data_IF_656798844651
#
_entry.id   IF_656798844651
#
_cell.length_a   1.000
_cell.length_b   1.000
_cell.length_c   1.000
_cell.angle_alpha   90.00
_cell.angle_beta   90.00
_cell.angle_gamma   90.00
#
_symmetry.space_group_name_H-M   'P 1'
#
loop_
_entity.id
_entity.type
_entity.pdbx_description
1 polymer ?
#
# COMPACT_ATOMS: atom_id res chain seq x y z
N UNK A 1 63.55 -41.55 -12.58
CA UNK A 1 63.70 -42.93 -13.51
C UNK A 1 62.64 -43.16 -14.60
N UNK A 2 62.84 -43.00 -16.03
CA UNK A 2 61.71 -43.53 -17.18
C UNK A 2 60.31 -44.05 -16.68
N UNK A 3 59.63 -43.55 -16.90
CA UNK A 3 58.73 -44.15 -18.29
C UNK A 3 57.28 -43.77 -19.08
N UNK A 4 57.13 -43.93 -20.00
CA UNK A 4 56.38 -42.66 -21.13
C UNK A 4 54.58 -43.27 -20.77
N UNK A 5 54.01 -42.66 -20.81
CA UNK A 5 52.36 -42.71 -21.03
C UNK A 5 51.75 -43.01 -22.68
N UNK A 6 51.28 -44.60 -22.36
CA UNK A 6 50.85 -45.56 -23.64
C UNK A 6 49.49 -45.11 -23.83
N UNK A 7 49.26 -45.23 -25.09
CA UNK A 7 48.06 -44.80 -26.10
C UNK A 7 46.93 -45.47 -25.41
N UNK A 8 45.86 -44.72 -25.24
CA UNK A 8 44.25 -45.94 -25.57
C UNK A 8 43.23 -45.12 -25.89
N UNK A 9 43.32 -45.64 -27.37
CA UNK A 9 41.77 -45.06 -28.31
C UNK A 9 40.41 -45.50 -27.67
N UNK A 10 39.58 -44.44 -27.90
CA UNK A 10 38.09 -44.57 -27.39
C UNK A 10 36.97 -44.76 -28.60
N UNK A 11 36.47 -45.80 -28.78
CA UNK A 11 35.84 -46.33 -29.72
C UNK A 11 33.91 -45.15 -29.75
N UNK A 12 33.12 -45.32 -30.70
CA UNK A 12 32.53 -44.20 -30.78
C UNK A 12 31.10 -45.03 -30.41
N UNK A 13 30.99 -44.34 -29.05
CA UNK A 13 29.30 -44.94 -28.50
C UNK A 13 28.19 -44.11 -29.44
N UNK A 14 27.11 -45.26 -30.02
CA UNK A 14 25.57 -45.25 -30.64
C UNK A 14 25.15 -44.15 -30.07
N UNK A 15 24.16 -43.05 -30.42
CA UNK A 15 23.37 -42.45 -29.96
C UNK A 15 22.51 -43.10 -30.48
N UNK A 16 21.67 -43.78 -29.55
CA UNK A 16 19.89 -44.42 -29.66
C UNK A 16 19.16 -43.54 -28.57
N UNK A 17 18.53 -42.93 -29.07
CA UNK A 17 17.51 -42.14 -28.44
C UNK A 17 16.14 -43.45 -27.51
N UNK A 18 15.93 -43.11 -26.63
CA UNK A 18 14.96 -43.43 -26.46
C UNK A 18 13.74 -42.86 -25.68
N UNK A 19 12.64 -43.38 -26.24
CA UNK A 19 11.10 -42.51 -26.55
C UNK A 19 10.22 -41.61 -24.99
N UNK A 20 9.59 -41.19 -25.21
CA UNK A 20 9.16 -40.13 -23.95
C UNK A 20 8.68 -40.72 -23.00
N UNK A 21 9.14 -40.66 -21.18
CA UNK A 21 8.32 -41.36 -20.45
C UNK A 21 6.85 -40.43 -20.28
N UNK A 22 5.79 -40.93 -20.01
CA UNK A 22 4.27 -40.46 -19.45
C UNK A 22 4.26 -39.69 -18.40
N UNK A 23 2.90 -39.14 -18.67
CA UNK A 23 2.41 -37.78 -17.12
C UNK A 23 2.53 -39.24 -16.46
N UNK A 24 2.41 -38.55 -14.70
CA UNK A 24 1.54 -39.66 -14.43
C UNK A 24 -0.50 -39.70 -14.09
N UNK A 25 -0.87 -40.89 -13.39
CA UNK A 25 -1.48 -41.17 -13.54
C UNK A 25 -2.58 -40.80 -11.84
N UNK A 26 -3.97 -40.56 -12.88
CA UNK A 26 -4.45 -39.97 -11.63
C UNK A 26 -5.06 -41.38 -10.86
N UNK A 27 -5.09 -40.66 -9.27
CA UNK A 27 -5.78 -41.71 -8.37
C UNK A 27 -6.60 -41.55 -8.22
N UNK A 28 -8.16 -42.49 -8.80
CA UNK A 28 -9.53 -42.50 -8.75
C UNK A 28 -9.85 -43.32 -6.89
N UNK A 29 -10.12 -42.17 -6.41
CA UNK A 29 -10.58 -42.20 -5.02
C UNK A 29 -12.28 -42.19 -5.08
N UNK A 30 -13.25 -43.39 -5.18
CA UNK A 30 -14.40 -43.20 -5.80
C UNK A 30 -14.94 -42.53 -4.09
N UNK A 31 -15.44 -41.27 -4.14
CA UNK A 31 -16.39 -41.13 -3.30
C UNK A 31 -18.14 -40.80 -3.75
N UNK A 32 -18.84 -41.60 -3.21
CA UNK A 32 -20.29 -41.86 -3.54
C UNK A 32 -21.35 -40.38 -2.95
N UNK A 33 -21.43 -39.61 -4.34
CA UNK A 33 -22.69 -38.80 -4.04
C UNK A 33 -24.08 -39.70 -3.43
N UNK A 34 -24.33 -39.58 -2.23
CA UNK A 34 -25.73 -39.83 -1.17
C UNK A 34 -26.30 -38.62 -1.26
N UNK A 35 -27.56 -38.46 -1.98
CA UNK A 35 -28.54 -37.23 -2.48
C UNK A 35 -29.21 -37.70 -1.05
N UNK A 36 -29.18 -36.11 -0.69
CA UNK A 36 -29.80 -35.67 0.40
C UNK A 36 -31.34 -34.97 0.04
N UNK A 37 -31.94 -35.46 -0.32
CA UNK A 37 -33.51 -35.33 0.04
C UNK A 37 -34.31 -35.05 1.38
N UNK A 38 -35.16 -34.23 1.63
CA UNK A 38 -36.28 -33.67 3.06
C UNK A 38 -35.00 -32.35 3.68
N UNK A 39 -35.73 -31.59 4.04
CA UNK A 39 -37.46 -31.10 3.63
C UNK A 39 -37.45 -29.55 4.10
N UNK A 40 -37.85 -28.80 3.20
CA UNK A 40 -38.43 -27.35 3.71
C UNK A 40 -40.27 -27.27 3.55
N UNK A 41 -39.91 -27.54 5.05
CA UNK A 41 -41.60 -27.46 5.26
C UNK A 41 -41.30 -26.34 6.87
N UNK A 42 -41.70 -25.41 6.81
CA UNK A 42 -42.57 -24.22 7.92
C UNK A 42 -42.39 -23.17 7.72
N UNK A 43 -42.99 -21.96 7.01
CA UNK A 43 -43.61 -21.18 6.59
C UNK A 43 -45.21 -20.76 7.41
N UNK A 44 -45.44 -20.13 8.34
CA UNK A 44 -46.05 -19.78 9.51
C UNK A 44 -47.23 -19.06 8.09
N UNK A 45 -48.43 -19.51 7.58
CA UNK A 45 -49.35 -18.93 7.18
C UNK A 45 -49.87 -17.56 7.72
N UNK A 46 -50.22 -16.17 7.45
CA UNK A 46 -50.93 -14.95 7.66
C UNK A 46 -52.47 -15.96 6.97
N UNK A 47 -53.54 -15.43 8.07
CA UNK A 47 -54.75 -15.82 7.57
C UNK A 47 -55.82 -14.43 6.42
N UNK A 48 -56.43 -15.01 5.69
CA UNK A 48 -57.47 -14.33 4.88
C UNK A 48 -58.81 -13.99 5.50
N UNK A 49 -59.10 -13.38 4.81
CA UNK A 49 -60.46 -12.99 4.73
C UNK A 49 -61.29 -12.45 6.22
N UNK A 50 -61.62 -10.73 5.76
CA UNK A 50 -63.22 -10.67 5.29
C UNK A 50 -63.29 -9.39 4.26
N UNK A 51 -64.24 -9.54 3.31
CA UNK A 51 -64.22 -9.14 2.39
C UNK A 51 -65.43 -7.39 2.90
N UNK A 52 -65.58 -6.96 1.64
CA UNK A 52 -66.15 -5.17 1.40
C UNK A 52 -66.16 -4.85 0.22
N UNK A 53 -67.45 -5.02 -0.85
CA UNK A 53 -67.60 -4.87 -2.12
C UNK A 53 -67.70 -2.95 -2.38
N UNK A 54 -67.39 -2.51 -3.31
CA UNK A 54 -67.72 -1.33 -4.10
C UNK A 54 -66.85 0.09 -3.59
N UNK A 55 -66.76 1.11 -4.09
CA UNK A 55 -66.86 1.89 -5.47
C UNK A 55 -65.67 2.69 -5.50
N UNK A 56 -65.79 3.77 -6.73
CA UNK A 56 -64.30 4.51 -7.42
C UNK A 56 -64.66 5.89 -6.91
N UNK A 57 -63.21 6.60 -6.63
CA UNK A 57 -63.30 7.86 -7.27
C UNK A 57 -62.44 8.57 -6.43
N UNK A 58 -61.12 9.12 -6.85
CA UNK A 58 -61.00 10.54 -6.59
C UNK A 58 -59.29 10.41 -6.60
N UNK A 59 -58.40 10.95 -7.94
CA UNK A 59 -57.16 11.33 -8.71
C UNK A 59 -56.89 12.54 -7.42
N UNK A 60 -56.11 12.35 -6.52
CA UNK A 60 -54.85 13.81 -6.10
C UNK A 60 -53.76 14.14 -7.26
N UNK A 61 -53.45 15.66 -7.41
CA UNK A 61 -52.39 15.44 -8.01
C UNK A 61 -51.30 15.92 -6.82
N UNK A 62 -49.97 16.24 -7.15
CA UNK A 62 -49.24 16.36 -6.94
C UNK A 62 -48.68 17.83 -6.50
N UNK A 63 -47.94 18.69 -5.47
CA UNK A 63 -47.98 20.07 -5.82
C UNK A 63 -46.45 19.96 -4.81
N UNK A 64 -45.15 20.50 -5.52
CA UNK A 64 -44.33 20.76 -5.30
C UNK A 64 -44.08 22.64 -4.42
N UNK A 65 -43.35 22.15 -3.11
CA UNK A 65 -42.94 23.22 -2.72
C UNK A 65 -41.44 23.91 -3.13
N UNK A 66 -41.65 24.84 -3.77
CA UNK A 66 -40.72 26.02 -3.72
C UNK A 66 -39.98 26.72 -1.93
N UNK A 67 -39.35 27.19 -1.93
CA UNK A 67 -38.53 27.77 -0.84
C UNK A 67 -38.17 29.80 -1.42
N UNK A 68 -38.69 30.43 -0.37
CA UNK A 68 -38.56 31.99 -0.97
C UNK A 68 -37.08 32.39 -0.39
N UNK A 69 -36.10 33.24 -0.48
CA UNK A 69 -35.22 33.92 -0.11
C UNK A 69 -35.83 35.31 0.23
N UNK A 70 -34.80 36.44 1.09
CA UNK A 70 -35.36 37.54 1.64
C UNK A 70 -35.04 39.04 0.75
N UNK A 71 -35.26 40.09 1.01
CA UNK A 71 -34.89 41.22 -0.11
C UNK A 71 -33.90 41.76 -0.19
N UNK A 72 -33.20 42.51 -1.17
CA UNK A 72 -32.17 43.52 -1.14
C UNK A 72 -32.33 44.58 -1.07
N UNK A 73 -31.69 45.62 -0.27
CA UNK A 73 -31.94 46.99 -0.32
C UNK A 73 -30.97 47.74 -2.11
N UNK A 74 -31.76 48.74 -2.29
CA UNK A 74 -31.13 49.78 -3.35
C UNK A 74 -30.17 50.21 -3.07
N UNK A 75 -29.54 51.19 -4.40
CA UNK A 75 -28.25 52.50 -4.23
C UNK A 75 -28.71 53.90 -3.85
N UNK A 76 -27.51 54.47 -3.22
CA UNK A 76 -27.88 55.71 -2.62
C UNK A 76 -26.37 56.31 -3.41
N UNK A 77 -26.16 57.06 -4.43
CA UNK A 77 -25.23 57.76 -4.81
C UNK A 77 -24.91 59.12 -4.11
N UNK A 78 -23.31 59.40 -4.69
CA UNK A 78 -23.00 61.04 -4.54
C UNK A 78 -21.71 60.82 -3.30
N UNK A 79 -21.13 61.35 -3.60
CA UNK A 79 -20.42 62.53 -4.52
C UNK A 79 -18.21 62.23 -4.47
N UNK A 80 -17.63 62.76 -4.85
CA UNK A 80 -16.61 63.10 -5.40
C UNK A 80 -16.24 64.22 -4.95
N UNK A 81 -14.96 64.55 -3.80
CA UNK A 81 -14.19 65.98 -4.54
C UNK A 81 -12.54 65.68 -4.96
N UNK A 82 -11.93 66.22 -6.08
CA UNK A 82 -10.75 66.32 -6.09
C UNK A 82 -9.84 66.95 -5.38
N UNK A 83 -8.66 67.05 -5.92
CA UNK A 83 -7.92 67.22 -4.31
C UNK A 83 -7.07 68.89 -4.54
N UNK A 84 -7.26 69.28 -3.49
CA UNK A 84 -6.19 70.28 -3.02
C UNK A 84 -5.24 70.33 -2.03
N UNK A 85 -4.05 71.14 -3.16
CA UNK A 85 -3.01 70.64 -1.97
C UNK A 85 -2.70 71.75 -0.20
N UNK A 86 -1.79 71.04 0.48
CA UNK A 86 -0.86 71.99 1.51
C UNK A 86 0.06 70.78 1.80
N UNK A 87 1.21 71.89 1.61
CA UNK A 87 2.31 71.06 2.50
C UNK A 87 2.30 71.64 4.10
N UNK A 88 2.99 70.50 4.21
CA UNK A 88 4.41 70.95 5.21
C UNK A 88 4.43 69.47 6.82
N UNK A 89 5.99 69.57 6.62
CA UNK A 89 6.69 69.02 7.84
C UNK A 89 6.24 68.17 8.48
N UNK A 90 7.23 66.94 8.37
CA UNK A 90 8.27 66.56 9.39
C UNK A 90 7.47 65.67 10.27
N UNK A 91 7.73 64.34 10.29
CA UNK A 91 7.65 63.17 11.20
C UNK A 91 7.97 61.80 10.60
N UNK A 92 9.47 61.70 10.78
CA UNK A 92 9.71 60.13 10.31
C UNK A 92 9.52 59.10 11.90
N UNK A 93 8.20 58.49 12.02
CA UNK A 93 8.16 57.16 12.34
C UNK A 93 8.49 56.11 11.09
N UNK A 94 9.08 55.27 11.56
CA UNK A 94 9.28 54.08 10.68
C UNK A 94 8.07 53.19 10.54
N UNK A 95 7.32 52.90 10.20
CA UNK A 95 6.03 51.47 10.31
C UNK A 95 6.87 50.66 9.63
N UNK A 96 7.89 50.25 10.64
CA UNK A 96 8.17 48.50 10.85
C UNK A 96 6.79 48.07 10.48
N UNK A 97 6.35 47.54 9.11
CA UNK A 97 5.56 46.61 8.68
C UNK A 97 5.66 45.05 9.01
N UNK A 98 5.40 44.88 10.35
CA UNK A 98 5.34 43.17 10.75
C UNK A 98 4.67 42.62 9.31
N UNK A 99 5.53 41.47 9.04
CA UNK A 99 4.98 40.82 7.86
C UNK A 99 4.04 39.51 9.54
N UNK A 100 2.81 40.00 9.14
CA UNK A 100 1.84 38.51 9.72
C UNK A 100 2.33 38.00 9.01
N UNK A 101 2.93 36.74 9.25
CA UNK A 101 3.20 35.66 8.29
C UNK A 101 1.55 34.97 8.76
N UNK A 102 1.12 35.00 7.68
CA UNK A 102 -0.32 34.52 7.62
C UNK A 102 -0.17 32.89 8.51
N UNK A 103 -0.71 33.07 9.50
CA UNK A 103 -0.55 31.67 10.47
C UNK A 103 -1.47 30.50 9.77
N UNK A 104 -0.27 29.40 9.65
CA UNK A 104 -1.26 28.39 8.31
C UNK A 104 -2.21 27.64 9.07
N UNK A 105 -2.82 27.74 8.72
CA UNK A 105 -4.45 27.04 8.53
C UNK A 105 -4.21 25.39 9.96
N UNK A 106 -4.64 25.28 10.98
CA UNK A 106 -4.12 24.36 11.57
C UNK A 106 -4.34 22.99 11.02
N UNK A 107 -3.43 21.97 11.14
CA UNK A 107 -3.70 20.59 10.40
C UNK A 107 -5.42 20.13 11.19
N UNK A 108 -5.73 19.30 10.18
CA UNK A 108 -6.71 18.68 11.26
C UNK A 108 -6.43 16.96 10.70
N UNK A 109 -7.30 16.25 12.03
CA UNK A 109 -6.96 14.80 11.50
C UNK A 109 -6.89 14.31 10.58
N UNK A 110 -7.59 14.52 9.13
CA UNK A 110 -7.48 14.29 7.69
C UNK A 110 -6.00 14.41 7.34
N UNK A 111 -5.50 15.62 7.48
CA UNK A 111 -4.29 15.54 7.21
C UNK A 111 -3.24 14.26 7.70
N UNK A 112 -3.45 14.60 8.82
CA UNK A 112 -2.30 13.12 9.17
C UNK A 112 -2.94 11.66 8.81
N UNK A 113 -4.23 11.98 8.55
CA UNK A 113 -4.59 10.48 7.99
C UNK A 113 -3.52 10.40 6.22
N UNK A 114 -3.90 11.41 5.79
CA UNK A 114 -3.11 11.68 4.42
C UNK A 114 -1.41 11.65 4.39
N UNK A 115 -0.50 11.99 5.61
CA UNK A 115 0.67 11.83 5.76
C UNK A 115 0.72 10.30 6.34
N UNK A 116 -0.07 9.99 6.92
CA UNK A 116 0.53 8.51 7.08
C UNK A 116 -0.12 7.14 6.12
N UNK A 117 -1.06 7.67 5.14
CA UNK A 117 -0.85 7.09 3.68
C UNK A 117 0.14 7.39 2.92
N UNK A 118 0.60 8.51 3.22
CA UNK A 118 1.74 8.68 2.24
C UNK A 118 3.12 7.83 2.94
N UNK A 119 3.14 7.80 4.03
CA UNK A 119 4.44 6.77 4.71
C UNK A 119 4.05 5.50 4.82
N UNK A 120 3.21 5.12 5.05
CA UNK A 120 2.30 3.66 4.98
C UNK A 120 1.27 3.04 4.60
N UNK A 121 0.83 3.03 2.93
CA UNK A 121 -0.61 3.21 2.34
C UNK A 121 -1.04 1.82 2.37
N UNK A 122 -2.26 2.09 3.17
CA UNK A 122 -3.00 1.22 3.36
C UNK A 122 -3.25 0.02 2.43
N UNK A 123 -3.10 0.36 0.71
CA UNK A 123 -2.92 -0.86 0.59
C UNK A 123 -1.68 -1.93 0.09
N UNK A 124 -0.89 -1.72 1.15
CA UNK A 124 0.22 -2.25 1.24
C UNK A 124 0.04 -3.62 2.50
N UNK A 125 -1.20 -3.45 3.30
CA UNK A 125 -1.64 -3.83 4.36
C UNK A 125 -1.76 -5.37 3.50
N UNK A 126 -1.52 -6.60 4.58
CA UNK A 126 -1.94 -7.81 4.56
C UNK A 126 -3.98 -7.89 4.50
N UNK A 127 -4.19 -8.58 3.48
CA UNK A 127 -5.64 -8.71 3.30
C UNK A 127 -6.61 -8.95 4.25
N UNK A 128 -6.16 -9.83 5.17
CA UNK A 128 -6.56 -9.98 6.89
C UNK A 128 -7.15 -8.32 7.63
N UNK A 129 -5.97 -7.49 7.68
CA UNK A 129 -5.45 -6.76 8.39
C UNK A 129 -6.56 -5.31 8.25
N UNK A 130 -6.52 -4.75 9.13
CA UNK A 130 -7.61 -3.75 9.75
C UNK A 130 -6.74 -2.29 10.09
N UNK A 131 -6.01 -1.63 9.46
CA UNK A 131 -5.55 -0.36 9.17
C UNK A 131 -6.48 1.08 8.60
N UNK A 132 -5.89 2.05 8.79
CA UNK A 132 -6.34 3.41 8.30
C UNK A 132 -7.02 4.04 9.63
N UNK A 133 -7.67 5.24 9.22
CA UNK A 133 -8.51 5.80 10.49
C UNK A 133 -9.68 5.01 11.22
N UNK A 134 -9.48 4.28 12.51
CA UNK A 134 -9.99 3.33 12.94
C UNK A 134 -11.52 4.07 13.84
N UNK A 135 -11.35 5.34 14.60
CA UNK A 135 -12.20 5.71 15.17
C UNK A 135 -11.83 7.69 15.00
N UNK A 136 -13.10 7.99 15.26
CA UNK A 136 -12.26 9.99 15.04
C UNK A 136 -13.57 10.35 13.83
N UNK A 137 -12.93 12.03 14.12
CA UNK A 137 -13.70 12.63 12.64
C UNK A 137 -12.20 13.32 12.35
N UNK A 138 -12.41 13.23 11.00
CA UNK A 138 -11.12 13.81 9.97
C UNK A 138 -11.36 15.28 9.98
N UNK A 139 -12.40 15.94 9.86
CA UNK A 139 -12.59 17.29 10.46
C UNK A 139 -11.90 17.88 11.21
N UNK A 140 -11.65 16.93 12.56
CA UNK A 140 -11.62 17.61 13.73
C UNK A 140 -9.98 18.28 13.80
N UNK A 141 -9.25 19.22 14.61
CA UNK A 141 -8.22 20.23 14.40
C UNK A 141 -7.32 18.97 14.94
N UNK A 142 -6.00 18.61 14.84
CA UNK A 142 -4.85 18.02 15.24
C UNK A 142 -4.08 18.46 16.24
N UNK A 143 -3.54 19.53 16.24
CA UNK A 143 -2.72 20.09 16.94
C UNK A 143 -1.41 18.71 17.53
N UNK A 144 -2.09 17.96 18.06
CA UNK A 144 -0.62 16.85 18.89
C UNK A 144 -1.03 15.55 18.39
N UNK A 145 -0.34 14.17 18.15
CA UNK A 145 -0.59 12.84 18.18
C UNK A 145 0.53 11.92 18.98
N UNK A 146 -0.25 11.16 19.58
CA UNK A 146 0.72 10.03 20.14
C UNK A 146 0.61 9.23 19.44
N UNK A 147 1.92 8.33 19.94
CA UNK A 147 2.58 7.47 18.79
C UNK A 147 2.86 5.57 20.01
N UNK A 148 2.21 5.25 19.72
CA UNK A 148 2.29 3.88 20.58
C UNK A 148 2.32 2.65 19.91
N UNK A 149 2.69 1.40 20.44
CA UNK A 149 2.54 -0.17 20.10
C UNK A 149 1.20 -0.31 20.35
N UNK A 150 0.46 -0.68 21.43
CA UNK A 150 -0.45 -0.82 22.06
C UNK A 150 -1.24 0.21 22.64
N UNK A 151 -2.99 0.29 22.29
CA UNK A 151 -3.15 0.99 22.93
C UNK A 151 -4.07 0.64 24.11
N UNK A 152 -3.36 0.66 25.48
CA UNK A 152 -4.13 0.42 26.69
C UNK A 152 -4.95 1.45 27.29
N UNK A 153 -5.59 0.88 28.33
CA UNK A 153 -6.16 1.99 29.45
C UNK A 153 -5.38 3.44 29.66
N UNK A 154 -4.04 2.61 30.03
CA UNK A 154 -3.54 3.38 30.42
C UNK A 154 -2.39 4.76 29.06
N UNK A 155 -2.09 4.37 28.16
CA UNK A 155 -1.94 5.14 26.62
C UNK A 155 -2.85 5.64 26.44
N UNK A 156 -4.62 5.40 27.04
CA UNK A 156 -5.41 6.54 26.62
C UNK A 156 -5.88 7.43 27.48
N UNK A 157 -5.33 7.32 29.18
CA UNK A 157 -5.09 8.10 30.10
C UNK A 157 -4.13 8.95 29.57
N UNK A 158 -3.16 8.87 28.90
CA UNK A 158 -2.08 9.69 28.78
C UNK A 158 -2.47 10.28 27.32
N UNK A 159 -3.29 9.99 26.67
CA UNK A 159 -4.21 10.74 25.26
C UNK A 159 -4.89 11.80 25.78
N UNK A 160 -5.84 11.14 26.43
CA UNK A 160 -6.78 11.89 27.07
C UNK A 160 -6.31 13.29 28.24
N UNK A 161 -5.50 13.02 29.35
CA UNK A 161 -4.96 13.73 29.89
C UNK A 161 -3.53 15.00 29.14
N UNK A 162 -3.17 14.15 28.36
CA UNK A 162 -2.25 15.32 27.15
C UNK A 162 -2.96 15.52 26.43
N UNK A 163 -4.29 15.73 25.97
CA UNK A 163 -4.99 16.86 25.12
C UNK A 163 -4.49 16.00 23.39
N UNK A 164 -4.00 15.23 23.18
CA UNK A 164 -3.87 14.70 22.08
C UNK A 164 -4.97 14.62 21.43
N UNK A 165 -4.75 14.81 19.88
CA UNK A 165 -6.21 14.45 19.07
C UNK A 165 -6.06 13.45 18.20
N UNK A 166 -5.24 12.44 18.23
CA UNK A 166 -4.65 11.25 17.91
C UNK A 166 -3.74 10.87 18.28
N UNK A 167 -4.21 9.04 18.32
CA UNK A 167 -3.29 7.93 18.64
C UNK A 167 -3.32 7.32 17.67
N UNK A 168 -1.75 7.27 17.20
CA UNK A 168 -1.75 6.20 16.03
C UNK A 168 -1.19 5.28 17.10
N UNK A 169 -1.94 3.87 17.08
CA UNK A 169 -1.62 2.39 17.48
C UNK A 169 -0.63 1.93 16.33
N UNK A 170 0.05 1.39 16.64
CA UNK A 170 0.88 0.09 15.89
C UNK A 170 -0.41 -0.98 15.41
N UNK A 171 -0.71 -1.39 16.88
CA UNK A 171 -1.67 -2.86 16.38
C UNK A 171 -3.22 -2.24 16.51
N UNK A 172 -4.02 -2.48 15.74
CA UNK A 172 -5.67 -2.55 15.77
C UNK A 172 -5.69 -2.63 16.85
N UNK A 173 -6.43 -1.72 18.15
CA UNK A 173 -7.18 -1.82 19.27
C UNK A 173 -8.51 -3.37 18.51
N UNK A 174 -8.81 -3.92 17.34
CA UNK A 174 -9.67 -4.59 17.14
C UNK A 174 -8.98 -5.15 15.38
N UNK A 175 -9.25 -6.65 15.40
CA UNK A 175 -8.77 -7.00 14.01
C UNK A 175 -10.60 -7.71 13.32
N UNK A 176 -10.94 -7.85 13.99
CA UNK A 176 -12.37 -8.21 13.90
C UNK A 176 -13.93 -6.98 13.75
N UNK A 177 -14.58 -7.11 12.80
CA UNK A 177 -15.39 -6.10 13.28
C UNK A 177 -16.11 -5.88 14.56
N UNK A 178 -16.12 -5.40 15.32
CA UNK A 178 -16.84 -5.01 16.88
C UNK A 178 -18.38 -5.04 16.39
N UNK A 179 -19.20 -5.72 17.65
CA UNK A 179 -20.52 -5.44 17.64
C UNK A 179 -21.29 -4.71 18.46
N UNK A 180 -20.14 -4.41 19.53
CA UNK A 180 -20.94 -3.46 20.60
C UNK A 180 -19.56 -2.35 21.12
N UNK A 181 -19.67 -1.52 21.70
CA UNK A 181 -18.35 -0.33 21.57
C UNK A 181 -18.94 -0.32 22.67
N UNK A 182 -18.47 -0.09 24.45
CA UNK A 182 -18.79 -0.07 25.67
C UNK A 182 -17.24 0.52 26.52
N UNK A 183 -17.77 1.45 27.43
CA UNK A 183 -17.09 2.36 28.40
C UNK A 183 -16.17 1.33 29.46
N UNK A 184 -17.19 0.03 29.87
CA UNK A 184 -16.78 -0.99 30.20
C UNK A 184 -16.14 -2.01 29.77
N UNK A 185 -15.88 -2.26 28.60
CA UNK A 185 -15.00 -3.40 27.96
C UNK A 185 -13.90 -3.60 28.22
N UNK A 186 -13.65 -4.88 28.76
CA UNK A 186 -11.97 -5.34 29.13
C UNK A 186 -10.88 -5.26 27.91
N UNK A 187 -11.25 -5.23 27.01
CA UNK A 187 -10.22 -5.19 26.15
C UNK A 187 -10.02 -3.69 25.34
N UNK A 188 -9.35 -3.25 23.86
CA UNK A 188 -9.11 -2.26 24.19
C UNK A 188 -10.14 -1.11 23.11
N UNK A 189 -11.61 -1.84 23.46
CA UNK A 189 -12.43 -1.28 23.11
C UNK A 189 -13.05 -0.24 23.75
N UNK A 190 -12.69 -0.21 25.15
CA UNK A 190 -12.94 0.45 26.67
C UNK A 190 -11.99 1.55 25.95
N UNK A 191 -10.54 1.33 25.97
CA UNK A 191 -9.80 2.39 25.41
C UNK A 191 -10.16 3.31 24.77
N UNK A 192 -10.42 2.83 23.48
CA UNK A 192 -11.31 3.89 22.07
C UNK A 192 -12.35 4.28 22.59
N UNK A 193 -13.36 3.55 23.44
CA UNK A 193 -14.65 4.45 23.17
C UNK A 193 -14.28 5.84 24.16
N UNK A 194 -13.36 5.61 25.16
CA UNK A 194 -12.59 6.75 26.09
C UNK A 194 -12.05 7.68 25.62
N UNK A 195 -11.04 7.50 24.42
CA UNK A 195 -10.52 8.19 23.55
C UNK A 195 -11.74 8.90 22.74
N UNK A 196 -13.03 8.18 22.00
CA UNK A 196 -13.67 9.32 21.15
C UNK A 196 -14.42 10.25 21.90
N UNK A 197 -15.05 9.73 22.57
CA UNK A 197 -15.57 10.61 23.97
C UNK A 197 -14.76 12.03 24.35
N UNK A 198 -13.60 11.90 24.79
CA UNK A 198 -12.60 12.69 24.68
C UNK A 198 -12.08 13.85 23.52
N UNK A 199 -12.72 13.35 21.99
CA UNK A 199 -12.17 14.19 20.84
C UNK A 199 -10.55 13.53 20.02
N UNK A 200 -10.32 12.42 20.90
CA UNK A 200 -9.42 11.23 20.67
C UNK A 200 -9.70 10.46 19.39
N UNK A 201 -9.14 10.81 17.85
CA UNK A 201 -9.26 9.78 17.02
C UNK A 201 -8.07 8.67 16.98
N UNK A 202 -8.37 7.69 16.56
CA UNK A 202 -7.39 6.30 16.58
C UNK A 202 -6.88 6.05 15.26
N UNK A 203 -5.97 5.70 14.92
CA UNK A 203 -5.33 5.34 13.59
C UNK A 203 -4.43 4.39 13.42
N UNK A 204 -4.59 3.01 12.97
CA UNK A 204 -3.57 1.76 12.98
C UNK A 204 -2.70 1.57 11.50
N UNK A 205 -1.22 1.72 11.59
CA UNK A 205 -0.70 1.71 9.86
C UNK A 205 -0.47 -0.11 9.84
N UNK A 206 0.34 -0.62 10.57
CA UNK A 206 -0.34 -2.22 11.18
C UNK A 206 0.90 -2.66 10.25
N UNK A 207 0.30 -3.95 9.41
CA UNK A 207 1.67 -4.71 8.57
C UNK A 207 1.27 -3.39 7.32
N UNK A 208 0.74 -2.51 7.32
CA UNK A 208 0.95 -1.70 5.99
C UNK A 208 2.75 -0.85 6.28
N UNK A 209 2.69 -0.55 7.64
CA UNK A 209 4.10 0.00 7.84
C UNK A 209 4.95 -1.35 8.17
N UNK A 210 4.79 -2.74 7.96
CA UNK A 210 5.37 -3.46 8.29
C UNK A 210 6.23 -3.82 6.62
N UNK A 211 5.16 -3.57 5.67
CA UNK A 211 5.35 -3.75 4.55
C UNK A 211 6.26 -2.19 3.66
N UNK A 212 5.98 -1.03 4.20
CA UNK A 212 6.27 0.15 3.52
C UNK A 212 8.06 0.12 3.67
N UNK A 213 8.17 1.35 2.93
CA UNK A 213 9.74 1.22 2.68
C UNK A 213 9.91 2.31 3.94
N UNK A 214 11.11 2.22 4.35
CA UNK A 214 10.98 3.13 5.79
C UNK A 214 10.61 2.25 7.19
N UNK A 215 9.91 1.27 6.70
CA UNK A 215 8.98 0.92 7.77
C UNK A 215 9.51 -0.35 8.74
N UNK A 216 8.64 -0.37 9.99
CA UNK A 216 9.40 -1.32 10.74
C UNK A 216 10.47 -2.16 10.78
N UNK A 217 9.79 -3.36 9.02
CA UNK A 217 11.36 -3.86 9.34
C UNK A 217 12.88 -3.60 8.54
N UNK A 218 12.54 -2.23 7.74
CA UNK A 218 13.38 -1.86 7.22
C UNK A 218 14.18 -0.88 8.76
N UNK A 219 13.32 -0.25 9.71
CA UNK A 219 13.98 0.04 10.91
C UNK A 219 15.07 -1.10 11.83
N UNK A 220 14.11 -2.40 11.89
CA UNK A 220 14.78 -3.15 12.90
C UNK A 220 16.12 -3.79 11.64
N UNK A 221 16.16 -4.10 10.53
CA UNK A 221 17.47 -4.22 9.80
C UNK A 221 18.33 -3.19 9.65
N UNK A 222 17.94 -1.68 9.51
CA UNK A 222 19.15 -1.22 9.96
C UNK A 222 19.90 -1.17 11.22
N UNK A 223 18.99 -1.70 12.42
CA UNK A 223 19.36 -1.70 13.84
C UNK A 223 20.48 -3.11 13.71
N UNK A 224 19.73 -4.09 12.90
CA UNK A 224 20.88 -5.85 12.69
C UNK A 224 22.14 -5.26 11.97
N UNK A 225 21.90 -4.20 11.32
CA UNK A 225 23.59 -3.50 10.26
C UNK A 225 23.33 -4.07 9.10
N UNK A 226 21.83 -4.82 8.02
CA UNK A 226 21.99 -4.77 6.75
C UNK A 226 22.57 -4.05 5.52
N UNK A 227 22.53 -4.46 4.55
CA UNK A 227 22.86 -3.42 3.67
C UNK A 227 21.85 -4.11 2.58
N UNK A 228 21.28 -2.72 1.92
CA UNK A 228 20.08 -3.01 0.53
C UNK A 228 19.27 -4.31 1.44
N UNK A 229 18.41 -4.26 2.22
CA UNK A 229 17.81 -5.60 2.59
C UNK A 229 16.55 -5.32 1.25
N UNK A 230 16.08 -6.84 1.01
CA UNK A 230 14.89 -7.03 -0.01
C UNK A 230 14.12 -7.83 0.81
N UNK A 231 12.65 -7.36 0.55
CA UNK A 231 11.53 -8.57 1.23
C UNK A 231 11.43 -9.95 0.91
N UNK A 232 11.48 -10.02 1.88
CA UNK A 232 11.00 -11.80 1.90
C UNK A 232 9.29 -12.25 0.96
N UNK A 233 8.42 -11.58 1.70
CA UNK A 233 6.93 -11.67 0.56
C UNK A 233 6.65 -10.45 -0.15
N UNK A 234 6.73 -9.87 -0.80
CA UNK A 234 6.10 -8.48 -2.13
C UNK A 234 4.96 -8.51 -2.03
N UNK A 235 4.21 -7.39 -1.57
CA UNK A 235 2.85 -6.98 -1.72
C UNK A 235 2.60 -6.67 -3.15
N UNK A 236 1.48 -7.08 -3.93
CA UNK A 236 0.60 -7.11 -5.05
C UNK A 236 0.36 -5.74 -5.50
N UNK A 237 1.17 -5.06 -5.96
CA UNK A 237 0.91 -3.46 -6.33
C UNK A 237 -0.40 -3.38 -7.08
N UNK A 238 -1.55 -3.03 -6.21
CA UNK A 238 -2.59 -2.35 -6.74
C UNK A 238 -2.86 -1.31 -7.94
N UNK A 239 -1.57 -1.11 -8.54
CA UNK A 239 -1.23 0.19 -9.62
C UNK A 239 -1.00 -0.72 -11.05
N UNK A 240 -2.03 -1.42 -11.30
CA UNK A 240 -1.99 -2.14 -12.58
C UNK A 240 -2.05 -0.96 -13.55
N UNK A 241 -0.75 -1.23 -14.50
CA UNK A 241 -0.45 -0.71 -14.94
C UNK A 241 -0.40 -2.06 -16.69
N UNK A 242 -1.15 -1.12 -17.81
CA UNK A 242 -0.90 -1.21 -18.80
C UNK A 242 0.31 -0.99 -19.55
N UNK A 243 0.53 -1.74 -21.08
CA UNK A 243 2.03 -1.54 -22.27
C UNK A 243 0.61 -1.14 -23.07
N UNK A 244 -0.09 -0.12 -23.23
CA UNK A 244 -0.48 0.27 -24.64
C UNK A 244 0.26 -0.20 -25.66
N UNK A 245 0.30 -0.57 -27.31
CA UNK A 245 0.72 -0.51 -28.23
C UNK A 245 -0.46 -0.40 -29.34
N UNK A 246 0.17 0.63 -30.33
CA UNK A 246 -0.54 0.58 -31.44
C UNK A 246 0.27 1.27 -31.99
N UNK A 247 -0.27 1.03 -33.80
CA UNK A 247 0.33 1.19 -35.03
C UNK A 247 -0.13 2.25 -35.89
N UNK A 248 1.00 3.51 -36.27
CA UNK A 248 0.77 4.45 -36.61
C UNK A 248 1.36 5.17 -38.12
N UNK A 249 1.02 5.60 -38.92
CA UNK A 249 1.41 5.66 -39.81
C UNK A 249 2.73 6.71 -39.91
N UNK A 250 4.04 7.08 -40.03
CA UNK A 250 4.83 7.64 -39.73
C UNK A 250 4.32 9.72 -39.57
N UNK A 251 4.13 9.91 -40.81
CA UNK A 251 3.28 11.07 -40.93
C UNK A 251 2.10 11.44 -39.78
N UNK A 252 1.93 10.78 -39.10
CA UNK A 252 0.67 10.85 -38.05
C UNK A 252 0.99 10.68 -36.57
N UNK A 253 2.58 10.12 -36.32
CA UNK A 253 2.94 9.65 -34.97
C UNK A 253 3.05 10.87 -33.99
N UNK A 254 2.96 11.93 -34.50
CA UNK A 254 3.65 13.27 -33.34
C UNK A 254 1.98 13.20 -33.11
N UNK A 255 0.74 13.58 -33.59
CA UNK A 255 -0.75 13.70 -34.06
C UNK A 255 -1.21 12.91 -32.65
N UNK A 256 -0.59 11.80 -32.81
CA UNK A 256 -1.36 10.20 -32.09
C UNK A 256 -0.82 10.25 -30.78
N UNK A 257 0.50 10.09 -30.91
CA UNK A 257 1.03 10.48 -29.64
C UNK A 257 0.72 11.39 -28.62
N UNK A 258 1.00 12.64 -29.12
CA UNK A 258 0.11 13.70 -28.57
C UNK A 258 -1.07 13.47 -27.73
N UNK A 259 -2.03 13.20 -28.92
CA UNK A 259 -3.30 12.70 -27.70
C UNK A 259 -3.15 11.96 -26.88
N UNK A 260 -2.25 10.58 -26.85
CA UNK A 260 -2.05 9.77 -25.42
C UNK A 260 -1.11 10.40 -24.73
N UNK A 261 -0.45 11.41 -24.93
CA UNK A 261 -0.13 11.99 -23.67
C UNK A 261 -0.96 12.95 -22.98
N UNK A 262 -1.86 13.60 -23.76
CA UNK A 262 -2.37 14.39 -22.91
C UNK A 262 -3.77 13.59 -22.20
N UNK A 263 -3.90 12.30 -22.96
CA UNK A 263 -5.01 11.77 -22.43
C UNK A 263 -4.35 10.84 -20.93
N UNK A 264 -3.06 10.44 -20.68
CA UNK A 264 -2.18 10.80 -19.48
C UNK A 264 -1.28 9.09 -19.81
N UNK A 265 -0.84 9.41 -21.02
CA UNK A 265 -0.54 8.37 -21.32
C UNK A 265 1.07 8.43 -20.84
N UNK A 266 2.01 7.64 -20.75
CA UNK A 266 3.53 7.66 -21.35
C UNK A 266 4.24 8.49 -19.50
N UNK A 267 3.42 7.98 -18.53
CA UNK A 267 3.89 9.12 -17.22
C UNK A 267 4.31 7.77 -16.42
N UNK A 268 5.82 7.87 -16.10
CA UNK A 268 6.57 7.19 -15.28
C UNK A 268 7.37 8.38 -14.22
N UNK A 269 6.90 7.92 -13.04
CA UNK A 269 7.97 8.30 -11.89
C UNK A 269 7.59 9.60 -12.27
N UNK A 270 8.69 10.91 -12.29
CA UNK A 270 8.49 12.37 -12.43
C UNK A 270 8.65 12.79 -14.06
N UNK A 271 8.65 11.48 -14.79
CA UNK A 271 8.94 11.95 -16.38
C UNK A 271 7.30 11.65 -17.03
N UNK A 272 7.36 12.59 -17.83
CA UNK A 272 5.65 12.43 -18.79
C UNK A 272 6.38 12.13 -20.10
N UNK A 273 5.31 12.13 -21.41
CA UNK A 273 5.96 12.35 -22.53
C UNK A 273 6.49 10.83 -22.86
N UNK A 274 6.54 9.83 -22.22
CA UNK A 274 7.35 8.19 -22.29
C UNK A 274 6.82 7.48 -23.19
N UNK A 275 7.29 7.66 -24.51
CA UNK A 275 7.27 6.33 -25.36
C UNK A 275 8.52 5.39 -25.83
N UNK A 276 8.07 4.30 -26.59
CA UNK A 276 9.27 3.33 -26.97
C UNK A 276 8.48 3.32 -28.83
N UNK A 277 9.39 3.91 -29.88
CA UNK A 277 9.23 3.89 -30.99
C UNK A 277 9.97 2.63 -32.23
N UNK A 278 9.39 1.37 -32.63
CA UNK A 278 9.88 1.29 -33.79
C UNK A 278 9.16 1.01 -34.59
N UNK A 279 10.09 0.99 -35.93
CA UNK A 279 9.70 1.35 -37.54
C UNK A 279 9.02 -0.26 -37.56
N UNK A 280 8.15 -0.41 -38.61
CA UNK A 280 7.64 -2.04 -38.83
C UNK A 280 6.97 -1.30 -40.61
N UNK A 281 6.57 -2.51 -40.82
CA UNK A 281 5.84 -2.87 -41.91
C UNK A 281 4.42 -3.91 -41.41
N UNK A 282 3.46 -2.85 -41.59
CA UNK A 282 2.12 -3.10 -41.31
C UNK A 282 1.41 -3.86 -42.78
N UNK A 283 0.81 -4.99 -42.37
CA UNK A 283 0.17 -5.68 -43.69
C UNK A 283 -1.34 -5.66 -43.30
N UNK A 284 -2.47 -5.44 -44.17
CA UNK A 284 -3.31 -5.71 -43.92
C UNK A 284 -4.69 -5.41 -45.57
N UNK A 285 -5.57 -6.77 -45.41
CA UNK A 285 -5.88 -6.67 -46.85
C UNK A 285 -8.03 -6.57 -46.29
N UNK A 286 -8.29 -5.78 -46.99
CA UNK A 286 -9.60 -4.70 -46.60
C UNK A 286 -10.34 -5.41 -47.49
N UNK A 287 -11.87 -6.32 -46.83
CA UNK A 287 -12.40 -6.38 -47.57
C UNK A 287 -13.39 -5.41 -48.26
N UNK A 288 -14.96 -5.76 -49.15
CA UNK A 288 -15.76 -5.00 -49.79
C UNK A 288 -16.19 -3.41 -49.17
N UNK A 289 -16.74 -4.07 -47.53
CA UNK A 289 -16.85 -3.06 -46.62
C UNK A 289 -15.99 -1.93 -45.83
N UNK A 290 -14.36 -2.09 -46.15
CA UNK A 290 -13.53 -1.48 -45.55
C UNK A 290 -13.63 -0.34 -46.50
N UNK A 291 -13.37 1.16 -45.75
CA UNK A 291 -12.81 2.40 -46.12
C UNK A 291 -11.45 2.93 -45.77
N UNK A 292 -10.51 2.23 -46.11
CA UNK A 292 -8.95 1.68 -46.20
C UNK A 292 -8.35 3.95 -46.19
N UNK A 293 -7.82 4.52 -45.31
CA UNK A 293 -7.07 5.68 -45.30
C UNK A 293 -5.97 5.64 -45.71
N UNK A 294 -5.63 4.40 -46.55
CA UNK A 294 -3.96 3.99 -47.07
C UNK A 294 -4.52 2.92 -47.79
N UNK A 295 -4.38 2.99 -48.93
CA UNK A 295 -4.68 1.47 -49.78
C UNK A 295 -5.99 1.30 -50.53
N UNK A 296 -5.98 0.53 -51.22
CA UNK A 296 -7.11 0.16 -51.94
C UNK A 296 -8.02 -1.69 -51.09
N UNK A 297 -9.10 -1.33 -50.94
CA UNK A 297 -10.18 -2.20 -50.85
C UNK A 297 -9.57 -4.09 -51.82
N UNK A 298 -9.82 -5.12 -51.01
CA UNK A 298 -9.85 -6.44 -52.21
C UNK A 298 -8.20 -6.64 -52.33
N UNK A 299 -7.35 -5.79 -51.66
CA UNK A 299 -6.03 -6.25 -52.31
C UNK A 299 -5.13 -6.01 -50.75
N UNK A 300 -4.24 -6.79 -50.95
CA UNK A 300 -2.89 -6.67 -50.18
C UNK A 300 -2.09 -5.44 -50.09
N UNK A 301 -2.04 -4.69 -48.81
CA UNK A 301 -1.68 -3.53 -48.72
C UNK A 301 -0.47 -3.91 -47.65
N UNK A 302 0.70 -3.29 -47.89
CA UNK A 302 2.10 -2.93 -47.27
C UNK A 302 2.20 -1.37 -46.92
N UNK A 303 2.47 -1.32 -45.56
CA UNK A 303 2.49 0.21 -45.59
C UNK A 303 3.81 0.16 -44.30
N UNK A 304 4.63 1.44 -44.31
CA UNK A 304 5.57 1.75 -42.97
C UNK A 304 4.89 2.76 -41.66
N UNK A 305 5.00 1.41 -41.14
CA UNK A 305 4.32 2.56 -39.60
C UNK A 305 5.08 2.29 -38.38
N UNK A 306 5.12 3.10 -37.45
CA UNK A 306 5.68 3.17 -36.25
C UNK A 306 5.00 2.58 -35.22
N UNK A 307 5.72 1.39 -34.45
CA UNK A 307 4.67 0.94 -33.46
C UNK A 307 4.95 1.74 -32.59
N UNK A 308 4.30 2.07 -31.83
CA UNK A 308 4.21 3.64 -30.48
C UNK A 308 3.63 2.53 -29.39
N UNK A 309 4.22 2.38 -28.66
CA UNK A 309 4.25 1.63 -26.89
C UNK A 309 4.40 3.08 -25.84
N UNK A 310 3.30 2.90 -24.86
CA UNK A 310 3.15 3.45 -23.79
C UNK A 310 3.09 3.13 -22.91
N UNK A 311 3.36 2.92 -21.26
CA UNK A 311 2.98 2.92 -19.72
C UNK A 311 1.18 3.54 -19.89
N UNK A 312 0.65 2.79 -19.35
CA UNK A 312 -0.88 3.24 -18.93
C UNK A 312 -1.28 3.43 -17.47
N UNK A 313 -1.99 3.79 -16.77
CA UNK A 313 -2.63 3.21 -15.68
C UNK A 313 -3.90 2.98 -15.75
N UNK A 314 -4.21 1.71 -15.22
CA UNK A 314 -5.62 1.24 -14.71
C UNK A 314 -6.70 2.68 -15.25
N UNK A 315 -6.58 3.11 -14.10
CA UNK A 315 -7.23 4.29 -14.20
C UNK A 315 -7.59 5.24 -15.35
N UNK A 316 -6.53 5.14 -16.37
CA UNK A 316 -6.79 6.44 -17.45
C UNK A 316 -6.93 5.16 -18.66
N UNK A 317 -6.68 4.31 -18.67
CA UNK A 317 -6.60 3.15 -19.97
C UNK A 317 -8.08 3.72 -20.50
N UNK A 318 -9.35 3.97 -20.04
CA UNK A 318 -10.16 4.38 -20.64
C UNK A 318 -10.21 5.59 -21.29
N UNK A 319 -9.95 6.27 -21.15
CA UNK A 319 -9.81 7.82 -21.67
C UNK A 319 -8.63 7.92 -22.66
N UNK A 320 -7.53 7.06 -22.52
CA UNK A 320 -6.70 6.80 -23.62
C UNK A 320 -6.94 5.95 -24.79
N UNK A 321 -7.67 5.44 -24.69
CA UNK A 321 -8.33 4.43 -25.84
C UNK A 321 -9.60 5.32 -26.45
N UNK A 322 -10.06 5.88 -25.93
CA UNK A 322 -10.95 6.67 -26.75
C UNK A 322 -9.99 7.76 -27.25
N UNK A 323 -9.11 8.25 -26.74
CA UNK A 323 -8.23 9.24 -27.36
C UNK A 323 -7.36 9.05 -28.39
N UNK A 324 -6.56 7.42 -28.37
CA UNK A 324 -6.37 6.67 -29.45
C UNK A 324 -6.96 6.88 -30.67
N UNK A 325 -8.87 6.44 -30.39
CA UNK A 325 -9.77 5.92 -31.65
C UNK A 325 -10.35 7.20 -32.05
N UNK A 326 -10.14 8.48 -31.25
CA UNK A 326 -10.38 9.92 -32.19
C UNK A 326 -9.01 10.63 -33.14
N UNK A 327 -7.96 10.55 -32.37
CA UNK A 327 -6.68 10.74 -33.34
C UNK A 327 -6.09 9.89 -34.15
N UNK A 328 -6.43 8.54 -34.13
CA UNK A 328 -5.95 7.78 -35.38
C UNK A 328 -6.44 7.80 -36.97
N UNK A 329 -5.76 8.12 -37.48
CA UNK A 329 -6.15 8.19 -39.12
C UNK A 329 -6.79 7.08 -39.67
N UNK A 330 -6.93 5.69 -39.24
CA UNK A 330 -7.41 4.80 -39.52
C UNK A 330 -9.08 4.63 -38.69
N UNK A 331 -10.02 4.29 -39.38
CA UNK A 331 -11.46 3.72 -38.86
C UNK A 331 -11.48 3.03 -37.87
N UNK A 332 -10.76 1.94 -37.93
CA UNK A 332 -10.56 0.91 -36.77
C UNK A 332 -8.73 0.60 -36.51
N UNK A 333 -8.45 1.63 -35.60
CA UNK A 333 -7.04 1.56 -34.86
C UNK A 333 -7.05 0.21 -34.49
N UNK A 334 -5.47 -0.85 -35.16
CA UNK A 334 -5.13 -1.94 -34.14
C UNK A 334 -4.01 -1.29 -32.71
N UNK A 335 -4.45 -1.87 -31.72
CA UNK A 335 -4.14 -1.94 -30.70
C UNK A 335 -3.88 -3.13 -29.66
N UNK A 336 -2.88 -3.21 -29.02
CA UNK A 336 -2.99 -4.27 -28.20
C UNK A 336 -2.88 -3.64 -26.67
N UNK A 337 -3.30 -4.24 -25.58
CA UNK A 337 -3.31 -3.63 -24.49
C UNK A 337 -2.54 -4.84 -23.56
N UNK A 338 -1.16 -4.69 -23.19
CA UNK A 338 -0.50 -5.89 -22.29
C UNK A 338 -0.63 -5.74 -20.70
N UNK A 339 -1.45 -6.18 -20.06
CA UNK A 339 -0.94 -6.11 -18.53
C UNK A 339 0.33 -6.47 -18.13
N UNK A 340 0.59 -5.48 -17.20
CA UNK A 340 2.35 -5.46 -16.33
C UNK A 340 1.97 -5.52 -14.95
N UNK A 341 3.11 -6.45 -14.81
CA UNK A 341 2.88 -6.87 -13.44
C UNK A 341 4.21 -5.68 -13.04
N UNK A 342 3.85 -4.90 -11.52
CA UNK A 342 4.67 -3.75 -11.25
C UNK A 342 5.71 -4.45 -10.56
N UNK A 343 6.95 -3.25 -10.68
CA UNK A 343 7.61 -3.90 -10.12
C UNK A 343 7.61 -4.23 -8.40
N UNK A 344 8.05 -5.26 -7.75
CA UNK A 344 8.21 -5.14 -6.60
C UNK A 344 8.70 -4.18 -5.74
N UNK A 345 7.81 -3.25 -5.46
CA UNK A 345 8.66 -1.91 -4.49
C UNK A 345 8.71 -2.23 -3.13
N UNK A 346 7.91 -3.05 -2.76
CA UNK A 346 7.10 -2.68 -0.88
C UNK A 346 7.05 -4.67 -0.98
N UNK A 347 7.01 -4.96 0.56
CA UNK A 347 6.68 -6.06 0.61
C UNK A 347 6.90 -6.38 2.36
N UNK A 348 6.66 -7.44 3.05
CA UNK A 348 7.00 -8.16 4.30
C UNK A 348 8.10 -8.73 4.76
N UNK A 349 8.63 -8.44 6.14
CA UNK A 349 10.16 -9.11 5.99
C UNK A 349 11.14 -8.33 4.96
N UNK A 350 12.10 -8.25 5.79
CA UNK A 350 13.59 -8.38 5.15
C UNK A 350 14.21 -9.10 5.12
N UNK A 351 15.08 -9.30 3.80
CA UNK A 351 16.39 -10.45 3.97
C UNK A 351 17.42 -9.44 3.41
N UNK A 352 18.86 -10.05 3.58
CA UNK A 352 19.86 -9.54 2.46
C UNK A 352 21.16 -9.98 3.95
N UNK A 353 22.09 -9.47 2.96
CA UNK A 353 24.00 -9.23 4.10
C UNK A 353 23.82 -8.57 5.06
N UNK A 354 24.40 -8.93 6.00
CA UNK A 354 25.14 -7.90 6.91
C UNK A 354 26.24 -7.27 6.71
N UNK A 355 26.58 -6.01 7.07
CA UNK A 355 27.40 -5.06 6.63
C UNK A 355 28.95 -5.69 7.07
N UNK A 356 28.68 -6.48 8.23
CA UNK A 356 29.96 -6.75 8.41
C UNK A 356 29.79 -7.95 9.02
N UNK A 357 30.19 -9.35 8.59
CA UNK A 357 29.83 -10.72 9.51
C UNK A 357 30.46 -10.64 10.58
N UNK A 358 29.70 -11.50 11.54
CA UNK A 358 29.77 -11.48 12.56
C UNK A 358 29.51 -12.81 12.98
N UNK A 359 29.51 -12.87 14.74
CA UNK A 359 28.87 -14.22 15.47
C UNK A 359 27.76 -13.69 16.16
N UNK A 360 26.79 -14.81 16.11
CA UNK A 360 25.37 -15.03 17.05
C UNK A 360 25.50 -14.29 18.05
N UNK A 361 26.44 -14.24 19.27
CA UNK A 361 26.53 -13.84 20.42
C UNK A 361 26.80 -12.45 20.17
N UNK A 362 27.95 -11.99 19.00
CA UNK A 362 28.39 -10.81 18.83
C UNK A 362 27.22 -9.91 18.45
N UNK A 363 26.14 -10.55 17.48
CA UNK A 363 24.85 -9.38 17.19
C UNK A 363 23.82 -9.71 17.99
N UNK A 364 23.57 -10.60 18.67
CA UNK A 364 22.65 -10.91 19.68
C UNK A 364 22.76 -9.88 21.13
N UNK A 365 24.39 -9.16 21.28
CA UNK A 365 24.33 -8.14 22.70
C UNK A 365 24.20 -6.87 21.84
N UNK A 366 24.48 -6.94 20.15
CA UNK A 366 24.56 -5.60 19.73
C UNK A 366 22.91 -5.50 19.86
N UNK A 367 22.14 -6.11 19.53
CA UNK A 367 20.86 -6.18 19.42
C UNK A 367 20.30 -5.28 20.63
N UNK A 368 20.02 -6.39 21.47
CA UNK A 368 19.83 -6.32 22.87
C UNK A 368 20.33 -4.99 23.64
N UNK A 369 21.61 -4.50 23.15
CA UNK A 369 21.95 -2.91 23.89
C UNK A 369 20.92 -2.03 23.71
N UNK A 370 21.26 -2.34 21.63
CA UNK A 370 20.97 -0.90 20.28
C UNK A 370 19.05 -0.91 20.73
N UNK A 371 18.67 -2.10 21.05
CA UNK A 371 16.75 -1.81 21.52
C UNK A 371 16.19 -1.51 23.09
N UNK A 372 17.44 -1.61 23.89
CA UNK A 372 17.67 -1.64 25.28
C UNK A 372 16.74 -3.07 25.53
N UNK A 373 16.58 -3.66 25.27
CA UNK A 373 15.78 -5.26 25.51
C UNK A 373 16.48 -5.81 26.89
N UNK A 374 15.27 -6.01 27.35
CA UNK A 374 15.43 -6.54 29.00
C UNK A 374 16.05 -7.97 28.52
N UNK A 375 15.53 -8.78 27.56
CA UNK A 375 16.32 -10.16 27.06
C UNK A 375 16.12 -10.55 25.84
N UNK A 376 16.60 -11.52 25.56
CA UNK A 376 16.73 -12.12 23.97
C UNK A 376 16.93 -13.39 24.07
N UNK A 377 16.56 -14.26 23.44
CA UNK A 377 16.59 -15.91 23.54
C UNK A 377 17.33 -15.72 22.05
N UNK A 378 18.05 -16.83 21.82
CA UNK A 378 19.20 -17.09 21.16
C UNK A 378 18.75 -18.90 20.55
N UNK A 379 18.46 -19.01 19.56
CA UNK A 379 18.43 -20.56 18.72
C UNK A 379 19.84 -20.21 17.86
N UNK A 380 20.86 -21.46 18.25
CA UNK A 380 22.28 -21.77 17.60
C UNK A 380 23.19 -21.89 18.64
N UNK A 381 24.69 -22.26 18.16
CA UNK A 381 25.35 -21.91 18.84
C UNK A 381 25.53 -20.63 18.84
N UNK A 382 26.57 -19.97 20.12
CA UNK A 382 26.68 -18.45 20.27
C UNK A 382 27.85 -18.31 19.30
N UNK A 383 28.88 -19.05 19.07
CA UNK A 383 30.19 -19.16 17.98
C UNK A 383 29.72 -18.58 17.11
N UNK A 384 28.60 -19.25 16.16
CA UNK A 384 28.14 -19.51 14.79
C UNK A 384 28.04 -18.08 14.31
N UNK A 385 28.93 -18.02 13.02
CA UNK A 385 29.42 -17.58 11.99
C UNK A 385 28.11 -16.74 11.07
N UNK A 386 28.05 -15.70 10.85
CA UNK A 386 26.81 -14.98 10.67
C UNK A 386 27.31 -14.11 9.78
N UNK A 387 26.27 -14.20 8.62
CA UNK A 387 27.09 -12.98 7.42
C UNK A 387 25.42 -12.23 6.55
N UNK A 388 24.45 -13.09 6.80
CA UNK A 388 22.90 -13.20 6.03
C UNK A 388 22.15 -13.08 7.14
N UNK A 389 20.86 -12.23 7.19
CA UNK A 389 20.33 -11.85 8.01
C UNK A 389 18.55 -11.37 7.35
N UNK A 390 17.87 -12.19 8.05
CA UNK A 390 16.49 -12.49 7.93
C UNK A 390 15.63 -11.94 9.06
N UNK A 391 14.82 -10.83 8.76
CA UNK A 391 14.17 -10.33 9.56
C UNK A 391 12.61 -10.18 9.36
N UNK A 392 11.98 -10.52 10.29
CA UNK A 392 10.69 -10.26 10.66
C UNK A 392 9.94 -9.88 11.85
N UNK A 393 9.67 -8.37 11.79
CA UNK A 393 8.72 -7.80 13.36
C UNK A 393 7.79 -8.74 13.79
N UNK A 394 7.93 -8.39 14.91
CA UNK A 394 6.34 -9.09 16.02
C UNK A 394 6.59 -10.62 16.01
N UNK A 395 5.05 -11.01 15.54
CA UNK A 395 4.97 -12.85 15.11
C UNK A 395 5.16 -12.64 13.97
N UNK A 396 6.50 -13.82 13.64
CA UNK A 396 6.75 -13.80 12.18
C UNK A 396 5.97 -14.50 11.66
N UNK A 397 5.33 -15.78 12.28
CA UNK A 397 4.38 -16.99 11.88
C UNK A 397 5.46 -18.37 11.24
N UNK A 398 5.31 -18.56 9.52
CA UNK A 398 6.00 -19.19 9.07
C UNK A 398 6.88 -18.49 7.79
N UNK A 399 6.72 -16.95 7.90
CA UNK A 399 7.48 -16.53 7.05
C UNK A 399 8.64 -16.20 6.91
N UNK A 400 9.35 -16.49 8.09
CA UNK A 400 11.11 -16.49 7.83
C UNK A 400 11.42 -17.79 6.86
N UNK A 401 10.48 -19.34 7.21
CA UNK A 401 11.14 -20.08 6.40
C UNK A 401 10.67 -19.80 4.93
N UNK A 402 10.19 -19.02 4.45
CA UNK A 402 10.29 -18.79 3.22
C UNK A 402 11.10 -18.06 2.41
N UNK A 403 12.31 -17.35 3.34
CA UNK A 403 13.36 -16.75 3.05
C UNK A 403 14.61 -17.26 1.95
N UNK A 404 15.49 -17.04 1.78
CA UNK A 404 16.63 -18.09 1.71
C UNK A 404 17.43 -18.02 2.71
N UNK A 405 17.21 -19.13 3.11
CA UNK A 405 17.98 -19.62 4.51
C UNK A 405 19.65 -20.12 3.68
N UNK A 406 20.61 -20.44 4.66
CA UNK A 406 21.74 -20.53 4.57
C UNK A 406 22.18 -20.97 5.60
N UNK A 407 23.39 -21.60 5.64
CA UNK A 407 24.57 -21.86 7.29
C UNK A 407 24.99 -20.94 7.45
N UNK A 408 25.13 -19.41 6.92
CA UNK A 408 25.19 -17.79 7.87
C UNK A 408 24.20 -17.04 8.04
N UNK A 409 22.94 -17.56 8.06
CA UNK A 409 21.57 -16.51 7.98
C UNK A 409 21.36 -16.76 9.24
N UNK A 410 21.17 -15.87 10.18
CA UNK A 410 20.72 -15.38 11.38
C UNK A 410 19.20 -14.69 10.95
N UNK A 411 18.25 -15.52 11.58
CA UNK A 411 16.59 -15.03 11.32
C UNK A 411 16.28 -14.52 12.93
N UNK A 412 15.95 -13.04 12.70
CA UNK A 412 15.81 -11.97 13.80
C UNK A 412 14.26 -11.51 13.91
N UNK A 413 13.69 -11.94 14.73
CA UNK A 413 11.92 -12.07 14.88
C UNK A 413 11.64 -11.53 16.33
N UNK A 414 10.56 -11.06 16.55
CA UNK A 414 9.77 -10.71 17.93
C UNK A 414 9.52 -11.65 18.97
N UNK A 415 8.77 -12.83 18.10
CA UNK A 415 8.71 -14.10 17.93
C UNK A 415 9.06 -14.75 17.42
N UNK A 416 9.34 -16.46 17.78
CA UNK A 416 9.85 -17.66 17.27
C UNK A 416 9.37 -18.76 17.77
N UNK A 417 8.13 -19.74 16.99
CA UNK A 417 7.80 -20.77 17.74
C UNK A 417 8.94 -22.08 17.53
N UNK A 418 8.80 -22.92 18.86
CA UNK A 418 9.31 -24.03 18.98
C UNK A 418 9.75 -25.28 18.13
N UNK A 419 8.75 -24.97 17.27
CA UNK A 419 8.93 -26.04 16.03
C UNK A 419 9.40 -25.30 15.10
N UNK A 420 9.21 -23.83 14.47
CA UNK A 420 10.16 -23.08 13.58
C UNK A 420 11.86 -22.89 14.17
N UNK A 421 12.18 -22.82 15.29
CA UNK A 421 13.52 -22.45 15.62
C UNK A 421 14.26 -24.52 15.51
N UNK A 422 12.96 -25.16 15.50
CA UNK A 422 13.79 -26.96 15.40
C UNK A 422 14.48 -26.70 13.54
N UNK A 423 13.69 -26.36 12.66
CA UNK A 423 13.66 -25.97 11.69
C UNK A 423 14.65 -25.63 10.89
N UNK A 424 15.29 -23.86 11.51
CA UNK A 424 16.25 -23.13 11.58
C UNK A 424 17.43 -23.53 11.79
N UNK A 425 17.47 -25.01 13.14
CA UNK A 425 18.37 -25.51 13.67
C UNK A 425 19.20 -26.54 12.36
N UNK A 426 18.18 -27.38 12.10
CA UNK A 426 17.80 -28.71 10.81
C UNK A 426 18.37 -27.98 9.95
N UNK A 427 18.02 -26.70 9.14
CA UNK A 427 18.76 -26.26 8.03
C UNK A 427 20.31 -25.55 8.66
N UNK A 428 20.31 -25.59 9.42
CA UNK A 428 21.99 -24.63 9.55
C UNK A 428 21.89 -23.51 10.00
N UNK A 429 20.73 -22.88 9.96
CA UNK A 429 20.80 -21.38 10.28
C UNK A 429 20.48 -21.18 11.52
N UNK A 430 20.51 -19.98 12.52
CA UNK A 430 20.54 -19.75 14.01
C UNK A 430 19.25 -18.28 13.97
N UNK A 431 18.90 -18.48 14.92
CA UNK A 431 17.74 -17.09 15.26
C UNK A 431 18.07 -16.45 16.66
N UNK A 432 17.02 -15.14 16.29
CA UNK A 432 17.33 -14.63 17.84
C UNK A 432 15.78 -13.71 17.77
N UNK A 433 15.52 -14.26 19.22
CA UNK A 433 13.87 -13.51 19.43
C UNK A 433 14.31 -12.48 20.59
N UNK A 434 13.58 -11.38 20.12
CA UNK A 434 13.88 -10.08 20.93
C UNK A 434 12.77 -10.14 21.73
N UNK A 435 11.17 -10.69 21.43
CA UNK A 435 10.32 -10.07 22.18
C UNK A 435 8.91 -9.17 21.21
N UNK A 436 7.70 -9.72 21.20
CA UNK A 436 7.17 -8.70 20.15
C UNK A 436 7.13 -7.34 19.90
N UNK A 437 6.55 -6.64 21.44
CA UNK A 437 6.74 -4.97 21.77
C UNK A 437 8.06 -4.60 21.26
N UNK A 438 9.46 -5.39 21.79
CA UNK A 438 10.75 -4.43 21.64
C UNK A 438 10.98 -4.89 19.97
N UNK A 439 10.62 -5.90 18.96
CA UNK A 439 11.19 -6.03 17.94
C UNK A 439 10.52 -4.79 17.06
N UNK A 440 9.11 -3.86 17.46
CA UNK A 440 8.33 -3.13 16.77
C UNK A 440 8.35 -1.58 17.54
N UNK A 441 8.98 -1.76 18.55
CA UNK A 441 8.94 0.01 18.73
C UNK A 441 9.80 0.70 18.74
N UNK A 442 11.06 0.22 17.86
CA UNK A 442 11.74 1.43 17.36
C UNK A 442 11.12 2.34 15.99
N UNK A 443 10.38 1.51 15.32
CA UNK A 443 9.96 2.34 14.56
C UNK A 443 9.43 3.29 14.85
N UNK A 444 8.32 3.72 15.98
CA UNK A 444 7.78 5.14 16.59
C UNK A 444 8.23 5.89 16.69
N UNK A 445 10.09 5.72 17.01
CA UNK A 445 10.25 7.64 16.77
C UNK A 445 10.68 7.80 15.40
N UNK A 446 11.09 7.23 14.37
CA UNK A 446 11.30 7.28 13.08
C UNK A 446 9.67 7.59 12.71
N UNK A 447 8.94 6.58 12.94
CA UNK A 447 7.54 7.25 12.34
C UNK A 447 7.75 8.57 13.12
N UNK A 448 7.07 9.30 14.23
CA UNK A 448 6.75 10.49 14.67
C UNK A 448 7.89 11.42 14.28
N UNK A 449 9.19 10.98 13.84
CA UNK A 449 9.72 12.24 13.02
C UNK A 449 9.28 12.43 11.53
N UNK A 450 9.28 11.39 10.61
CA UNK A 450 9.06 11.46 9.83
C UNK A 450 7.39 12.47 9.68
N UNK A 451 6.62 12.20 10.23
CA UNK A 451 5.33 12.06 10.61
C UNK A 451 5.04 14.11 11.11
N UNK A 452 6.37 14.39 11.82
CA UNK A 452 6.64 15.95 12.29
C UNK A 452 7.06 16.50 10.93
N UNK A 453 7.70 16.09 10.09
CA UNK A 453 8.14 16.63 8.76
C UNK A 453 6.64 16.88 7.53
N UNK A 454 6.03 16.09 7.80
CA UNK A 454 4.88 16.24 7.14
C UNK A 454 4.01 17.05 7.45
N UNK A 455 3.67 17.16 8.94
CA UNK A 455 2.50 18.29 9.38
C UNK A 455 3.48 19.25 10.75
N UNK A 456 4.26 20.15 9.84
CA UNK A 456 4.90 21.33 10.77
C UNK A 456 3.87 21.88 11.38
N UNK A 457 4.19 22.15 12.61
CA UNK A 457 3.46 22.66 13.96
C UNK A 457 2.74 21.59 14.54
N UNK A 458 2.14 20.24 14.37
CA UNK A 458 1.76 19.62 15.18
C UNK A 458 2.82 18.36 15.94
N UNK A 459 2.44 18.38 17.14
CA UNK A 459 3.11 18.04 18.22
C UNK A 459 3.14 16.50 18.17
N UNK A 460 4.14 15.54 17.78
CA UNK A 460 3.70 13.80 17.70
C UNK A 460 5.17 13.57 18.81
N UNK A 461 4.62 12.83 19.07
CA UNK A 461 5.07 12.39 20.54
C UNK A 461 4.99 10.72 20.56
N UNK A 462 6.39 9.90 21.05
CA UNK A 462 5.82 8.57 21.88
C UNK A 462 5.78 8.17 23.11
N UNK A 463 4.33 7.28 23.03
CA UNK A 463 4.01 6.82 24.69
C UNK A 463 4.47 6.60 25.49
N UNK A 464 4.67 7.12 27.00
CA UNK A 464 5.63 6.65 27.76
C UNK A 464 5.10 5.98 28.90
N UNK A 465 3.84 5.04 28.75
CA UNK A 465 3.22 4.15 29.49
C UNK A 465 2.49 3.00 28.38
N UNK A 466 3.54 3.37 27.47
CA UNK A 466 3.33 2.16 26.54
C UNK A 466 3.92 1.40 27.10
N UNK A 467 4.04 0.08 27.25
CA UNK A 467 4.98 -0.68 27.70
C UNK A 467 4.32 -2.36 27.62
N UNK A 468 5.61 -3.36 27.15
CA UNK A 468 5.34 -4.51 27.29
C UNK A 468 4.81 -5.20 28.29
N UNK A 469 3.90 -6.48 27.95
CA UNK A 469 3.17 -7.46 29.00
C UNK A 469 4.19 -8.29 29.90
N UNK A 470 5.21 -8.54 29.24
CA UNK A 470 5.80 -9.78 30.06
C UNK A 470 6.97 -8.75 30.83
N UNK A 471 7.08 -9.75 31.77
CA UNK A 471 8.00 -9.74 32.86
C UNK A 471 9.35 -10.36 32.67
N UNK A 472 10.36 -10.58 32.55
CA UNK A 472 11.41 -11.49 32.97
C UNK A 472 11.59 -11.21 34.16
N UNK A 473 11.33 -13.14 34.56
CA UNK A 473 11.55 -12.96 36.12
C UNK A 473 13.13 -13.90 36.57
#
# INVERSE_FOLDING_TARGET
MRASPGSGAIPPSLIRCPRPFAAPRELHGTFQWQRIRRACRRQPRCPADRGGTLSPGQAVRATSRRYNAPPQRGPGALSVPSPVTRRHAGGRASLARRKTVAKEPPHRVGDACAALERLAPARLAQSWDNVGLLAGDVAAPLGSVLCCIDLTPAVADEAISGRYALVVAYHPPWFKPISRLRPDAAGAEGAVFRCITAGVAVYSPHTALDAAAGGTNDVLADVCGMVNPQPIEYVESDRRRFKLVTFVPQRNLDEVGGALFQAGAGVIGNYTHCSYRLMGLGTFMGNEATHPAVGRRGRLEQVEEVRIEMVVSASRLPGVVAALRKAHPYEEPAFDIYPLSPPPDAGIGRQGRLAKPTTLSALAKRLKKSLAARHVQVVGAMDHDVNRAVIVVGSAGSLPLSAKLDEHTVIVSGEIHHHDALSFLRGGSSAIALGHWTSERPVLASLAKRLSELLPNAKVEVSRTDVEPFQTV
#
